data_IF_596496352823
#
_entry.id   IF_596496352823
#
_cell.length_a   1.000
_cell.length_b   1.000
_cell.length_c   1.000
_cell.angle_alpha   90.00
_cell.angle_beta   90.00
_cell.angle_gamma   90.00
#
_symmetry.space_group_name_H-M   'P 1'
#
loop_
_entity.id
_entity.type
_entity.pdbx_description
1 polymer ?
#
# COMPACT_ATOMS: atom_id res chain seq x y z
N UNK A 1 22.14 -20.84 -2.29
CA UNK A 1 22.20 -19.32 -3.46
C UNK A 1 22.83 -18.23 -2.45
N UNK A 2 23.92 -17.95 -3.23
CA UNK A 2 24.17 -16.94 -2.18
C UNK A 2 24.30 -15.97 -3.36
N UNK A 3 23.03 -14.30 -3.02
CA UNK A 3 23.47 -13.14 -3.24
C UNK A 3 23.27 -12.37 -2.33
N UNK A 4 24.14 -11.81 -1.64
CA UNK A 4 24.91 -10.31 -1.10
C UNK A 4 25.00 -8.94 -1.97
N UNK A 5 23.82 -8.39 -1.72
CA UNK A 5 23.99 -6.80 -1.84
C UNK A 5 22.92 -5.95 -0.79
N UNK A 6 23.37 -5.78 0.52
CA UNK A 6 22.99 -4.32 1.25
C UNK A 6 21.65 -3.94 1.13
N UNK A 7 20.41 -3.78 2.09
CA UNK A 7 20.27 -2.84 2.67
C UNK A 7 20.07 -3.14 3.86
N UNK A 8 20.76 -2.84 5.01
CA UNK A 8 20.45 -2.66 6.47
C UNK A 8 20.27 -1.28 6.42
N UNK A 9 18.88 -1.71 6.06
CA UNK A 9 17.48 -0.40 6.58
C UNK A 9 15.97 -0.87 7.09
N UNK A 10 15.90 -0.78 8.16
CA UNK A 10 14.90 -1.05 8.42
C UNK A 10 13.69 -1.55 8.34
N UNK A 11 13.18 -2.82 8.29
CA UNK A 11 11.88 -3.25 7.42
C UNK A 11 10.93 -2.02 7.03
N UNK A 12 10.52 -1.53 5.89
CA UNK A 12 9.88 -0.74 5.46
C UNK A 12 8.74 -0.49 6.77
N UNK A 13 8.49 1.18 7.23
CA UNK A 13 7.04 1.40 8.06
C UNK A 13 6.36 2.24 7.20
N UNK A 14 5.07 1.29 7.14
CA UNK A 14 3.80 1.95 6.14
C UNK A 14 2.86 2.35 7.07
N UNK A 15 1.76 3.52 6.41
CA UNK A 15 0.48 3.90 7.62
C UNK A 15 -0.88 3.04 7.07
N UNK A 16 -1.62 2.47 7.44
CA UNK A 16 -2.88 2.01 7.13
C UNK A 16 -3.17 2.37 6.62
N UNK A 17 -3.71 3.86 7.34
CA UNK A 17 -4.52 4.72 6.66
C UNK A 17 -4.25 4.79 5.36
N UNK A 18 -3.28 4.73 4.69
CA UNK A 18 -2.66 4.96 3.00
C UNK A 18 -2.55 3.91 2.54
N UNK A 19 -2.34 2.91 3.25
CA UNK A 19 -2.02 1.81 2.43
C UNK A 19 -3.68 0.75 1.51
N UNK A 20 -4.27 0.89 3.25
CA UNK A 20 -5.76 0.59 2.51
C UNK A 20 -6.47 0.88 1.38
N UNK A 21 -6.31 2.35 1.60
CA UNK A 21 -6.86 2.95 0.12
C UNK A 21 -6.50 2.56 -1.29
N UNK A 22 -4.74 1.96 -1.12
CA UNK A 22 -3.85 1.94 -2.51
C UNK A 22 -4.64 0.62 -3.10
N UNK A 23 -4.67 -0.21 -1.98
CA UNK A 23 -5.03 -1.80 -2.18
C UNK A 23 -6.30 -1.57 -2.27
N UNK A 24 -6.99 -1.30 -1.93
CA UNK A 24 -8.58 -1.16 -2.29
C UNK A 24 -8.75 -0.58 -3.85
N UNK A 25 -8.13 0.27 -4.07
CA UNK A 25 -7.99 0.89 -5.21
C UNK A 25 -7.47 0.12 -6.31
N UNK A 26 -6.51 -0.78 -5.89
CA UNK A 26 -5.85 -1.76 -7.12
C UNK A 26 -6.55 -2.63 -7.52
N UNK A 27 -7.75 -3.44 -7.10
CA UNK A 27 -8.97 -4.60 -6.88
C UNK A 27 -9.45 -4.54 -8.57
N UNK A 28 -9.31 -3.30 -9.01
CA UNK A 28 -9.64 -3.27 -10.41
C UNK A 28 -8.83 -2.74 -11.37
N UNK A 29 -7.54 -3.42 -11.52
CA UNK A 29 -6.30 -2.59 -12.42
C UNK A 29 -6.40 -1.36 -12.50
N UNK A 30 -5.34 -0.49 -12.19
CA UNK A 30 -5.59 0.81 -11.95
C UNK A 30 -4.56 1.49 -12.23
N UNK A 31 -4.55 2.66 -12.85
CA UNK A 31 -3.08 3.76 -13.28
C UNK A 31 -3.21 4.75 -12.37
N UNK A 32 -1.80 5.25 -11.68
CA UNK A 32 -1.71 5.65 -10.80
C UNK A 32 -2.27 6.90 -10.64
N UNK A 33 -3.08 7.87 -11.32
CA UNK A 33 -3.55 9.21 -11.39
C UNK A 33 -5.11 9.12 -10.99
N UNK A 34 -5.45 7.74 -10.89
CA UNK A 34 -6.89 7.43 -10.85
C UNK A 34 -6.46 6.61 -9.63
N UNK A 35 -5.30 6.32 -8.56
CA UNK A 35 -5.48 5.84 -7.37
C UNK A 35 -5.22 7.51 -6.44
N UNK A 36 -4.08 8.13 -7.06
CA UNK A 36 -4.00 9.68 -6.63
C UNK A 36 -5.68 10.19 -6.20
N UNK A 37 -6.33 10.30 -7.57
CA UNK A 37 -7.85 10.44 -7.15
C UNK A 37 -8.60 10.36 -6.55
N UNK A 38 -8.60 9.18 -6.37
CA UNK A 38 -9.52 8.31 -5.46
C UNK A 38 -8.59 8.60 -3.87
N UNK A 39 -7.67 8.72 -3.48
CA UNK A 39 -6.96 9.30 -2.17
C UNK A 39 -7.17 10.86 -2.06
N UNK A 40 -7.56 11.27 -3.06
CA UNK A 40 -8.13 12.58 -3.18
C UNK A 40 -9.63 13.27 -2.64
N UNK A 41 -10.24 11.54 -2.44
CA UNK A 41 -11.59 11.80 -2.20
C UNK A 41 -11.72 12.05 -1.26
N UNK A 42 -10.74 11.34 0.10
CA UNK A 42 -10.61 11.15 1.44
C UNK A 42 -10.42 12.13 2.09
N UNK A 43 -11.07 12.80 2.85
CA UNK A 43 -10.88 14.28 3.64
C UNK A 43 -9.67 14.05 4.50
N UNK A 44 -9.46 13.66 5.31
CA UNK A 44 -8.15 13.20 5.84
C UNK A 44 -6.68 13.17 5.42
N UNK A 45 -6.50 12.44 4.07
CA UNK A 45 -5.81 12.13 3.35
C UNK A 45 -5.43 13.70 2.05
N UNK A 46 -6.60 14.15 1.57
CA UNK A 46 -6.52 15.05 0.41
C UNK A 46 -5.70 16.35 0.36
N UNK A 47 -4.87 16.95 1.42
CA UNK A 47 -3.97 17.47 1.77
C UNK A 47 -2.36 17.16 1.72
N UNK A 48 -2.54 15.78 2.68
CA UNK A 48 -1.41 15.26 3.43
C UNK A 48 -1.09 14.17 2.47
N UNK A 49 -1.66 13.38 1.59
CA UNK A 49 -1.00 12.19 0.99
C UNK A 49 -0.50 12.90 -0.95
N UNK A 50 0.72 12.84 -0.95
CA UNK A 50 1.36 13.63 -2.31
C UNK A 50 1.21 12.27 -3.27
N UNK A 51 1.00 12.74 -4.54
CA UNK A 51 1.71 11.56 -5.43
C UNK A 51 3.16 10.26 -5.37
N UNK A 52 4.19 11.53 -4.60
CA UNK A 52 5.35 10.91 -4.44
C UNK A 52 4.91 9.82 -3.42
N UNK A 53 4.15 10.15 -2.30
CA UNK A 53 3.87 9.54 -0.80
C UNK A 53 3.64 7.80 -1.75
N UNK A 54 2.18 8.23 -2.52
CA UNK A 54 1.46 7.07 -3.50
C UNK A 54 3.12 6.56 -4.06
N UNK A 55 3.57 7.10 -4.57
CA UNK A 55 4.29 6.26 -5.60
C UNK A 55 5.86 5.79 -4.37
N UNK A 56 6.48 6.10 -3.56
CA UNK A 56 6.80 5.12 -2.44
C UNK A 56 6.08 4.07 -2.26
N UNK A 57 5.21 4.07 -1.57
CA UNK A 57 3.59 2.92 -0.95
C UNK A 57 3.75 2.02 -2.04
N UNK A 58 3.41 2.35 -3.64
CA UNK A 58 3.63 1.18 -4.27
C UNK A 58 4.28 0.77 -5.03
N UNK A 59 5.78 1.30 -4.69
CA UNK A 59 7.59 0.60 -4.46
C UNK A 59 6.99 -0.65 -3.58
N UNK A 60 7.14 -0.23 -2.43
CA UNK A 60 7.19 -1.26 -1.22
C UNK A 60 6.26 -2.35 -1.68
N UNK A 61 4.81 -2.12 -1.47
CA UNK A 61 3.87 -3.17 -2.30
C UNK A 61 3.92 -4.03 -3.05
N UNK A 62 4.63 -3.30 -4.58
CA UNK A 62 5.35 -4.54 -5.46
C UNK A 62 5.97 -4.97 -5.11
N UNK A 63 7.37 -4.34 -4.53
CA UNK A 63 9.04 -4.73 -4.00
C UNK A 63 8.00 -6.17 -3.21
N UNK A 64 7.28 -6.45 -2.13
CA UNK A 64 6.75 -7.23 -1.28
C UNK A 64 5.53 -8.57 -2.19
N UNK A 65 5.35 -8.52 -3.05
CA UNK A 65 4.22 -9.20 -3.98
C UNK A 65 3.18 -9.07 -3.39
N UNK A 66 2.36 -7.74 -2.79
CA UNK A 66 1.29 -6.78 -2.47
C UNK A 66 0.47 -6.76 -3.89
N UNK A 67 1.08 -6.01 -4.85
CA UNK A 67 0.61 -5.55 -6.05
C UNK A 67 1.45 -5.36 -7.24
N UNK A 68 0.90 -6.21 -7.99
CA UNK A 68 1.59 -6.13 -9.16
C UNK A 68 1.64 -4.85 -10.28
N UNK A 69 2.59 -4.83 -10.65
CA UNK A 69 2.28 -3.86 -11.68
C UNK A 69 2.87 -3.90 -13.05
N UNK A 70 1.73 -3.73 -14.24
CA UNK A 70 1.76 -4.23 -15.95
C UNK A 70 2.28 -2.79 -16.12
N UNK A 71 4.04 -3.10 -16.61
CA UNK A 71 4.20 -2.36 -17.39
C UNK A 71 4.02 -1.58 -18.54
N UNK A 72 3.62 -2.48 -19.51
CA UNK A 72 2.90 -2.49 -20.91
C UNK A 72 1.51 -1.36 -20.84
N UNK A 73 0.46 -1.92 -19.23
CA UNK A 73 -0.65 -1.27 -19.61
C UNK A 73 -0.47 0.49 -18.52
N UNK A 74 0.85 0.06 -17.87
CA UNK A 74 1.21 0.82 -16.64
C UNK A 74 -0.03 1.22 -15.69
N UNK A 75 -0.96 0.10 -15.17
CA UNK A 75 -1.48 -0.09 -14.55
C UNK A 75 -0.65 -0.87 -12.89
N UNK A 76 -1.50 -0.88 -11.91
CA UNK A 76 -1.44 -1.38 -10.82
C UNK A 76 -2.80 -2.62 -10.26
N UNK A 77 -2.36 -3.49 -10.53
CA UNK A 77 -3.29 -4.73 -9.74
C UNK A 77 -3.12 -5.47 -8.40
N UNK A 78 -4.11 -5.57 -7.89
CA UNK A 78 -3.85 -6.45 -6.66
C UNK A 78 -3.30 -7.92 -6.35
N UNK A 79 -2.62 -8.22 -5.49
CA UNK A 79 -1.87 -9.76 -5.52
C UNK A 79 -2.69 -10.43 -4.18
N UNK A 80 -2.63 -11.65 -4.54
CA UNK A 80 -3.35 -12.37 -3.23
C UNK A 80 -2.51 -12.60 -1.84
N UNK A 81 -0.87 -11.60 -1.55
CA UNK A 81 -1.03 -11.34 -0.45
C UNK A 81 -0.98 -9.60 -0.40
N UNK A 82 -1.80 -9.01 -1.07
CA UNK A 82 -2.57 -7.41 -0.78
C UNK A 82 -4.24 -7.73 -0.45
N UNK A 83 -4.26 -9.00 -0.51
CA UNK A 83 -5.66 -9.29 0.02
C UNK A 83 -5.38 -10.11 1.22
N UNK A 84 -4.38 -10.40 1.54
CA UNK A 84 -4.11 -10.94 3.02
C UNK A 84 -3.73 -9.92 3.47
N UNK A 85 -2.91 -9.19 3.15
CA UNK A 85 -3.25 -7.70 3.99
C UNK A 85 -4.05 -6.74 4.43
N UNK A 86 -4.64 -6.99 3.32
CA UNK A 86 -6.55 -5.72 3.59
C UNK A 86 -6.98 -6.13 5.31
N UNK A 87 -7.36 -8.16 4.96
CA UNK A 87 -7.70 -8.83 6.09
C UNK A 87 -7.04 -9.07 7.16
N UNK A 88 -5.37 -8.75 7.34
CA UNK A 88 -5.39 -8.32 8.89
C UNK A 88 -5.60 -6.94 8.90
N UNK A 89 -5.26 -5.81 7.84
CA UNK A 89 -5.84 -4.43 8.71
C UNK A 89 -7.42 -4.34 9.08
N UNK A 90 -8.50 -4.86 8.66
CA UNK A 90 -9.82 -5.61 8.82
C UNK A 90 -9.88 -5.86 9.63
N UNK A 91 -8.80 -7.24 10.74
CA UNK A 91 -8.71 -7.55 11.87
C UNK A 91 -8.41 -6.77 12.81
N UNK A 92 -7.43 -6.31 12.67
CA UNK A 92 -6.81 -5.27 13.81
C UNK A 92 -7.33 -3.98 13.98
N UNK A 93 -7.92 -3.45 12.87
CA UNK A 93 -9.06 -2.73 13.52
C UNK A 93 -10.41 -3.15 14.63
N UNK A 94 -10.77 -4.28 13.96
CA UNK A 94 -11.66 -4.78 15.27
C UNK A 94 -11.29 -5.61 16.21
N UNK A 95 -10.16 -5.64 16.19
CA UNK A 95 -9.43 -6.44 18.00
C UNK A 95 -9.46 -5.38 18.45
N UNK A 96 -8.51 -4.61 18.23
CA UNK A 96 -7.99 -3.17 19.49
C UNK A 96 -9.22 -1.92 19.03
N UNK A 97 -10.10 -2.25 18.04
CA UNK A 97 -10.94 -0.91 18.03
C UNK A 97 -9.87 0.54 17.82
N UNK A 98 -9.23 0.48 17.15
CA UNK A 98 -7.70 1.38 16.47
C UNK A 98 -8.24 2.14 15.60
N UNK A 99 -8.28 2.89 15.50
CA UNK A 99 -8.22 4.05 13.98
C UNK A 99 -7.22 3.83 13.16
N UNK A 100 -7.46 3.44 11.41
CA UNK A 100 -6.40 3.34 10.75
C UNK A 100 -5.43 4.24 11.13
N UNK A 101 -5.35 5.62 11.35
CA UNK A 101 -4.07 6.31 11.50
C UNK A 101 -2.97 5.58 13.02
N UNK A 102 -3.42 4.70 13.78
CA UNK A 102 -2.68 4.34 14.48
C UNK A 102 -1.96 3.23 14.18
N UNK A 103 -2.32 2.99 12.60
CA UNK A 103 -2.20 1.46 12.49
C UNK A 103 -0.40 1.12 11.51
N UNK A 104 -0.03 0.61 12.17
CA UNK A 104 1.51 0.75 11.20
C UNK A 104 1.88 -0.67 10.93
N UNK A 105 2.38 -0.54 9.27
CA UNK A 105 2.18 -2.18 8.63
C UNK A 105 4.25 -1.97 8.37
N UNK A 106 4.76 -3.24 9.04
CA UNK A 106 6.21 -3.28 8.50
C UNK A 106 5.82 -4.64 7.91
N UNK A 107 6.96 -4.58 6.93
CA UNK A 107 6.91 -5.03 6.23
C UNK A 107 8.41 -6.13 6.14
N UNK A 108 8.13 -7.32 5.89
CA UNK A 108 9.83 -8.54 6.60
C UNK A 108 9.62 -9.10 5.15
#
# INVERSE_FOLDING_TARGET
MNVTHKRDAGSPRLQAAIVEPILLSCVNNIAIYEINSNIKKIPTLKHTVTVNIIKKYLFYLVEYGLVLYDGQKHVFALEDGGFDLLNMIDEERRQEKTDLGDIEITLE
#
